data_IF_568676459549
#
_entry.id   IF_568676459549
#
_cell.length_a   1.000
_cell.length_b   1.000
_cell.length_c   1.000
_cell.angle_alpha   90.00
_cell.angle_beta   90.00
_cell.angle_gamma   90.00
#
_symmetry.space_group_name_H-M   'P 1'
#
loop_
_entity.id
_entity.type
_entity.pdbx_description
1 polymer ?
#
# COMPACT_ATOMS: atom_id res chain seq x y z
N UNK A 1 -4.95 11.88 21.82
CA UNK A 1 -4.25 11.08 21.61
C UNK A 1 -4.64 10.56 20.59
N UNK A 2 -3.39 10.42 19.35
CA UNK A 2 -3.98 9.75 18.28
C UNK A 2 -3.39 8.37 18.13
N UNK A 3 -4.25 7.50 17.52
CA UNK A 3 -3.58 6.30 17.16
C UNK A 3 -3.96 5.66 15.84
N UNK A 4 -2.53 4.78 15.35
CA UNK A 4 -2.69 4.76 14.12
C UNK A 4 -2.16 2.98 14.11
N UNK A 5 -2.98 2.22 12.77
CA UNK A 5 -2.71 1.38 12.69
C UNK A 5 -2.04 1.39 12.10
N UNK A 6 -0.62 -0.11 11.87
CA UNK A 6 0.21 -0.33 10.64
C UNK A 6 0.24 -1.44 10.31
N UNK A 7 -0.08 -1.76 9.13
CA UNK A 7 -0.41 -3.55 8.25
C UNK A 7 0.93 -3.68 7.16
N UNK A 8 1.91 -3.86 7.54
CA UNK A 8 2.86 -4.74 6.78
C UNK A 8 2.53 -5.74 6.36
N UNK A 9 1.52 -6.61 6.66
CA UNK A 9 1.51 -7.84 6.05
C UNK A 9 2.69 -9.11 6.00
N UNK A 10 3.48 -8.89 6.66
CA UNK A 10 4.89 -9.64 6.96
C UNK A 10 4.09 -11.20 7.79
N UNK A 11 4.81 -11.88 7.17
CA UNK A 11 4.94 -13.82 7.75
C UNK A 11 5.93 -14.43 7.30
N UNK A 12 6.26 -15.39 7.85
CA UNK A 12 7.20 -16.52 7.66
C UNK A 12 6.49 -18.34 7.43
N UNK A 13 4.90 -17.85 6.97
CA UNK A 13 4.47 -19.02 6.55
C UNK A 13 4.37 -19.31 5.31
N UNK A 14 4.63 -20.63 4.55
CA UNK A 14 4.47 -20.89 3.31
C UNK A 14 3.43 -21.43 2.73
N UNK A 15 2.18 -21.62 4.01
CA UNK A 15 0.99 -22.04 3.46
C UNK A 15 0.11 -21.39 2.75
N UNK A 16 -0.53 -21.31 1.74
CA UNK A 16 -1.74 -20.49 1.21
C UNK A 16 -3.20 -19.90 1.98
N UNK A 17 -3.05 -20.73 2.68
CA UNK A 17 -4.59 -20.57 3.62
C UNK A 17 -3.72 -19.80 4.56
N UNK A 18 -2.95 -19.90 5.48
CA UNK A 18 -2.62 -18.84 6.49
C UNK A 18 -2.09 -17.42 6.02
N UNK A 19 -1.75 -17.46 4.38
CA UNK A 19 -1.38 -16.04 3.72
C UNK A 19 -2.97 -15.59 3.73
N UNK A 20 -3.82 -15.96 3.54
CA UNK A 20 -5.38 -15.86 2.78
C UNK A 20 -6.13 -15.17 4.25
N UNK A 21 -5.80 -16.06 5.12
CA UNK A 21 -6.26 -15.37 6.81
C UNK A 21 -5.71 -14.26 7.16
N UNK A 22 -4.25 -14.19 6.81
CA UNK A 22 -3.72 -12.91 7.19
C UNK A 22 -4.17 -11.51 6.31
N UNK A 23 -4.28 -11.70 5.32
CA UNK A 23 -4.98 -10.53 4.48
C UNK A 23 -6.78 -10.60 4.69
N UNK A 24 -7.67 -11.10 5.12
CA UNK A 24 -8.83 -11.49 5.63
C UNK A 24 -8.62 -10.62 7.48
N UNK A 25 -7.55 -10.66 7.69
CA UNK A 25 -7.30 -10.58 9.43
C UNK A 25 -6.93 -8.87 9.45
N UNK A 26 -6.33 -8.28 8.61
CA UNK A 26 -6.11 -7.30 8.39
C UNK A 26 -7.40 -6.29 7.84
N UNK A 27 -8.14 -6.79 6.83
CA UNK A 27 -9.49 -5.87 6.25
C UNK A 27 -10.11 -5.76 7.83
N UNK A 28 -10.16 -6.98 8.81
CA UNK A 28 -10.78 -6.72 9.66
C UNK A 28 -10.79 -5.81 10.69
N UNK A 29 -8.63 -5.75 10.87
CA UNK A 29 -8.61 -4.82 11.83
C UNK A 29 -8.65 -3.19 11.47
N UNK A 30 -8.68 -3.13 10.04
CA UNK A 30 -8.83 -1.75 9.57
C UNK A 30 -10.18 -1.68 10.02
N UNK A 31 -11.11 -2.63 9.82
CA UNK A 31 -12.94 -1.89 10.01
C UNK A 31 -12.76 -1.88 11.45
N UNK A 32 -12.12 -2.46 12.31
CA UNK A 32 -12.10 -2.52 13.93
C UNK A 32 -11.38 -0.65 14.25
N UNK A 33 -10.64 -0.96 14.14
CA UNK A 33 -10.02 0.74 13.75
C UNK A 33 -10.34 1.46 13.76
N UNK A 34 -11.51 1.85 12.56
CA UNK A 34 -12.39 2.61 12.39
C UNK A 34 -13.33 2.59 13.56
N UNK A 35 -14.04 1.73 13.73
CA UNK A 35 -14.68 1.43 14.65
C UNK A 35 -14.97 1.98 15.65
N UNK A 36 -13.45 2.01 16.30
CA UNK A 36 -12.81 2.57 17.77
C UNK A 36 -12.16 3.94 17.28
N UNK A 37 -11.86 4.58 16.15
CA UNK A 37 -11.43 5.87 16.15
C UNK A 37 -10.46 5.77 16.24
N UNK A 38 -9.66 4.92 15.67
CA UNK A 38 -8.25 5.40 15.17
C UNK A 38 -8.19 6.79 13.86
N UNK A 39 -7.13 6.93 14.20
CA UNK A 39 -6.57 8.24 12.92
C UNK A 39 -6.70 7.72 11.86
N UNK A 40 -5.53 6.52 11.22
CA UNK A 40 -5.41 6.21 10.40
C UNK A 40 -4.92 4.81 10.15
N UNK A 41 -5.23 3.75 9.07
CA UNK A 41 -4.49 2.47 8.76
C UNK A 41 -3.50 3.21 8.07
N UNK A 42 -2.53 2.04 8.15
CA UNK A 42 -0.97 2.39 7.19
C UNK A 42 -0.99 1.31 6.65
N UNK A 43 -0.73 0.91 5.06
CA UNK A 43 -0.08 -0.13 4.31
C UNK A 43 1.09 0.07 3.82
N UNK A 44 2.30 -0.38 3.79
CA UNK A 44 2.99 -0.64 3.36
C UNK A 44 3.90 -1.35 1.59
N UNK A 45 4.65 -1.08 0.68
CA UNK A 45 5.02 -1.64 -0.30
C UNK A 45 6.14 -2.34 -0.14
N UNK A 46 6.78 -3.43 -0.74
CA UNK A 46 7.65 -4.17 -0.98
C UNK A 46 7.43 -5.50 -1.98
N UNK A 47 8.25 -5.28 -2.57
CA UNK A 47 8.03 -6.90 -4.00
C UNK A 47 9.38 -7.64 -3.90
N UNK A 48 9.23 -8.70 -4.19
CA UNK A 48 9.96 -10.22 -3.98
C UNK A 48 10.58 -10.36 -2.61
N UNK A 49 9.67 -10.27 -1.57
CA UNK A 49 10.47 -9.96 -0.09
C UNK A 49 9.86 -11.64 0.39
N UNK A 50 10.88 -12.19 0.82
CA UNK A 50 10.80 -14.20 1.56
C UNK A 50 9.61 -13.63 2.33
N UNK A 51 9.54 -13.05 3.52
CA UNK A 51 8.64 -12.65 4.57
C UNK A 51 7.21 -12.65 4.18
N UNK A 52 6.84 -12.26 2.82
CA UNK A 52 5.39 -12.17 2.31
C UNK A 52 5.39 -10.31 2.41
N UNK A 53 5.78 -9.61 2.60
CA UNK A 53 5.79 -8.26 2.56
C UNK A 53 4.29 -7.83 1.57
N UNK A 54 3.79 -6.40 1.75
CA UNK A 54 2.59 -6.69 0.80
C UNK A 54 3.09 -6.22 -0.70
N UNK A 55 2.59 -6.51 -1.57
CA UNK A 55 3.61 -6.14 -2.95
C UNK A 55 2.20 -5.53 -3.73
N UNK A 56 1.07 -4.91 -3.36
CA UNK A 56 0.17 -4.49 -4.05
C UNK A 56 -1.20 -3.39 -2.97
N UNK A 57 -0.12 -2.54 -2.38
CA UNK A 57 -1.07 -2.00 -1.83
C UNK A 57 -2.01 -0.68 -1.92
N UNK A 58 -2.46 -0.31 -3.32
CA UNK A 58 -3.53 0.26 -3.85
C UNK A 58 -4.58 -0.70 -3.53
N UNK A 59 -4.24 -2.37 -3.87
CA UNK A 59 -5.48 -3.12 -3.83
C UNK A 59 -5.88 -3.51 -2.60
N UNK A 60 -5.13 -3.27 -1.37
CA UNK A 60 -5.40 -3.65 0.01
C UNK A 60 -5.90 -2.03 0.22
N UNK A 61 -5.78 -0.96 -0.35
CA UNK A 61 -6.34 0.27 0.40
C UNK A 61 -7.98 0.40 -0.12
N UNK A 62 -8.09 -0.13 -1.52
CA UNK A 62 -9.64 -0.28 -1.92
C UNK A 62 -10.36 -1.27 -1.72
N UNK A 63 -9.57 -2.51 -0.60
CA UNK A 63 -10.16 -3.38 0.33
C UNK A 63 -10.87 -2.45 1.35
N UNK A 64 -10.11 -2.00 2.11
CA UNK A 64 -9.52 -1.21 2.95
C UNK A 64 -10.97 -0.46 3.21
N UNK A 65 -10.83 0.73 2.35
CA UNK A 65 -11.66 1.79 1.71
C UNK A 65 -13.25 1.16 1.67
N UNK A 66 -13.38 0.02 1.36
CA UNK A 66 -14.99 -0.50 1.07
C UNK A 66 -15.63 -1.25 2.38
N UNK A 67 -14.81 -0.83 3.82
CA UNK A 67 -15.29 -1.88 4.37
C UNK A 67 -14.96 -0.89 5.63
N UNK A 68 -14.45 0.48 5.21
CA UNK A 68 -14.59 1.71 6.88
C UNK A 68 -14.88 2.84 6.04
N UNK A 69 -15.62 3.69 6.96
CA UNK A 69 -16.66 4.86 6.83
C UNK A 69 -15.60 6.03 7.47
N UNK A 70 -14.62 6.35 8.14
CA UNK A 70 -13.91 7.34 8.14
C UNK A 70 -12.43 7.22 8.53
N UNK A 71 -11.85 6.71 8.89
CA UNK A 71 -10.35 6.31 9.17
C UNK A 71 -9.68 6.60 7.67
N UNK A 72 -8.38 7.17 8.09
CA UNK A 72 -7.63 7.63 7.17
C UNK A 72 -6.89 7.02 6.62
N UNK A 73 -6.31 6.09 4.98
CA UNK A 73 -6.43 5.11 4.72
C UNK A 73 -4.53 5.81 4.06
N UNK A 74 -3.34 5.31 4.82
CA UNK A 74 -2.58 5.88 3.95
C UNK A 74 -1.03 4.80 3.74
N UNK A 75 -0.96 5.09 2.36
CA UNK A 75 0.11 4.46 1.77
C UNK A 75 1.71 4.77 2.45
N UNK A 76 2.34 4.32 3.00
CA UNK A 76 3.39 4.85 3.89
C UNK A 76 4.95 3.40 4.00
N UNK A 77 5.71 3.71 2.23
CA UNK A 77 5.59 4.61 1.49
C UNK A 77 4.94 3.70 -0.17
N UNK A 78 4.76 4.19 -1.25
CA UNK A 78 4.54 3.79 -2.26
C UNK A 78 5.48 4.15 -3.74
N UNK A 79 6.05 3.06 -3.78
CA UNK A 79 7.07 3.14 -4.99
C UNK A 79 6.63 3.68 -5.77
N UNK A 80 6.19 4.56 -6.04
CA UNK A 80 5.82 5.53 -7.31
C UNK A 80 6.44 5.48 -8.59
N UNK A 81 8.28 5.41 -8.63
CA UNK A 81 8.86 4.99 -9.96
C UNK A 81 8.82 3.41 -10.50
N UNK A 82 7.84 2.66 -9.56
CA UNK A 82 7.91 1.18 -10.09
C UNK A 82 6.41 1.22 -11.18
N UNK A 83 5.76 2.10 -10.66
CA UNK A 83 4.58 2.33 -11.77
C UNK A 83 4.49 2.96 -13.05
N UNK A 84 3.77 2.40 -13.96
CA UNK A 84 3.31 3.27 -14.72
C UNK A 84 2.32 4.44 -14.54
N UNK A 85 2.69 6.18 -14.93
CA UNK A 85 2.10 7.06 -14.26
C UNK A 85 1.09 7.43 -14.55
N UNK A 86 0.34 6.81 -15.55
CA UNK A 86 -1.15 6.84 -15.96
C UNK A 86 -1.99 5.96 -14.67
N UNK A 87 -1.74 4.57 -15.15
CA UNK A 87 -2.44 3.68 -14.35
C UNK A 87 -2.58 3.85 -13.15
N UNK A 88 -1.25 4.32 -12.23
CA UNK A 88 -1.06 4.53 -11.04
C UNK A 88 -1.89 5.83 -10.66
N UNK A 89 -2.19 7.22 -11.33
CA UNK A 89 -3.39 8.08 -11.48
C UNK A 89 -4.41 7.43 -11.39
N UNK A 90 -5.04 6.50 -12.56
CA UNK A 90 -6.68 6.28 -12.77
C UNK A 90 -6.69 5.11 -10.79
N UNK A 91 -5.78 4.55 -10.76
CA UNK A 91 -5.83 3.60 -9.33
C UNK A 91 -6.50 4.51 -8.11
N UNK A 92 -5.28 5.33 -8.15
CA UNK A 92 -5.18 6.23 -6.87
C UNK A 92 -7.04 7.06 -6.95
N UNK A 93 -7.07 7.53 -8.25
CA UNK A 93 -8.52 8.21 -8.34
C UNK A 93 -9.50 7.11 -8.03
N UNK A 94 -9.47 6.14 -8.50
CA UNK A 94 -10.58 5.06 -8.34
C UNK A 94 -10.92 4.94 -6.31
N UNK A 95 -9.45 4.61 -5.97
CA UNK A 95 -9.71 4.52 -4.59
C UNK A 95 -10.05 5.62 -4.09
N UNK A 96 -9.67 7.23 -4.32
CA UNK A 96 -10.05 8.01 -3.58
C UNK A 96 -11.48 8.18 -3.82
N UNK A 97 -12.08 7.93 -5.14
CA UNK A 97 -13.71 8.28 -4.96
C UNK A 97 -14.33 7.01 -4.25
N UNK A 98 -13.74 5.84 -3.98
CA UNK A 98 -14.15 4.78 -3.00
C UNK A 98 -14.31 5.33 -1.68
N UNK A 99 -13.05 5.80 -1.51
CA UNK A 99 -12.83 6.23 0.12
C UNK A 99 -13.63 7.56 0.62
N UNK A 100 -14.03 8.36 -0.36
CA UNK A 100 -14.53 9.76 -0.56
C UNK A 100 -13.61 10.33 0.03
N UNK A 101 -12.18 10.55 -0.43
CA UNK A 101 -11.19 11.20 -0.28
C UNK A 101 -10.19 11.29 1.11
N UNK A 102 -10.52 9.89 1.52
CA UNK A 102 -9.53 9.36 2.92
C UNK A 102 -8.21 8.30 2.25
N UNK A 103 -7.99 8.52 1.15
CA UNK A 103 -6.57 7.91 0.70
C UNK A 103 -4.86 8.95 0.93
N UNK A 104 -4.22 8.94 1.18
CA UNK A 104 -3.32 9.82 1.37
C UNK A 104 -2.10 8.70 1.24
N UNK A 105 -0.97 9.18 0.24
CA UNK A 105 0.55 8.06 0.48
C UNK A 105 1.62 9.26 0.10
N UNK A 106 2.47 8.58 0.94
CA UNK A 106 4.07 9.34 0.76
C UNK A 106 5.08 8.91 -0.68
N UNK A 107 4.86 9.13 -1.87
CA UNK A 107 6.19 9.06 -2.79
C UNK A 107 7.05 8.56 -2.35
N UNK A 108 7.39 7.37 -2.63
CA UNK A 108 8.77 6.76 -2.00
C UNK A 108 9.68 6.15 -3.53
N UNK A 109 11.00 6.08 -3.47
CA UNK A 109 11.79 6.09 -4.06
C UNK A 109 12.03 4.59 -4.39
N UNK A 110 11.95 3.94 -2.69
CA UNK A 110 12.23 2.55 -2.35
C UNK A 110 14.12 2.32 -2.42
N UNK A 111 14.11 1.28 -1.91
CA UNK A 111 15.88 1.16 -1.66
C UNK A 111 16.85 0.06 -2.20
N UNK A 112 15.38 -1.15 -2.68
CA UNK A 112 15.79 -2.40 -2.84
C UNK A 112 15.81 -2.43 -4.47
N UNK A 113 17.26 -2.67 -4.78
CA UNK A 113 17.49 -2.40 -6.30
C UNK A 113 16.81 -3.99 -6.79
N UNK A 114 16.31 -5.08 -6.36
CA UNK A 114 15.38 -5.83 -6.98
C UNK A 114 14.30 -5.88 -7.22
N UNK A 115 13.78 -4.62 -6.65
CA UNK A 115 12.64 -4.14 -6.91
C UNK A 115 12.15 -3.67 -8.32
N UNK A 116 13.83 -2.71 -8.66
CA UNK A 116 13.48 -2.05 -10.24
C UNK A 116 14.15 -3.38 -10.96
N UNK A 117 14.71 -3.96 -10.60
CA UNK A 117 14.88 -4.97 -11.77
C UNK A 117 13.82 -5.55 -12.40
N UNK A 118 12.61 -6.47 -11.23
CA UNK A 118 11.58 -7.12 -11.58
C UNK A 118 10.09 -6.16 -12.64
N UNK A 119 10.64 -5.16 -12.00
CA UNK A 119 9.85 -3.99 -12.86
C UNK A 119 10.59 -3.28 -13.94
N UNK A 120 11.69 -3.94 -14.46
CA UNK A 120 12.37 -3.46 -15.80
C UNK A 120 12.99 -1.87 -15.75
N UNK A 121 12.71 -1.87 -14.57
CA UNK A 121 13.25 0.01 -14.83
C UNK A 121 14.79 0.20 -13.72
N UNK A 122 15.60 0.89 -14.62
CA UNK A 122 16.86 1.23 -13.82
C UNK A 122 16.95 1.99 -12.70
N UNK A 123 17.74 1.24 -11.57
CA UNK A 123 17.89 1.80 -10.33
C UNK A 123 18.58 2.82 -9.83
N UNK A 124 19.38 3.02 -10.81
CA UNK A 124 20.62 4.26 -10.65
C UNK A 124 19.70 5.66 -11.12
N UNK A 125 18.78 5.30 -11.82
CA UNK A 125 18.00 6.65 -11.97
C UNK A 125 16.37 6.47 -11.45
N UNK A 126 16.48 5.84 -10.38
CA UNK A 126 14.89 6.19 -9.82
C UNK A 126 14.27 7.60 -9.25
N UNK A 127 15.48 8.87 -8.87
CA UNK A 127 15.18 9.83 -8.75
C UNK A 127 14.13 10.73 -10.12
N UNK A 128 15.13 10.22 -11.18
CA UNK A 128 14.58 10.87 -12.75
C UNK A 128 13.26 10.11 -12.96
N UNK A 129 13.01 8.53 -13.10
CA UNK A 129 11.76 8.01 -12.84
C UNK A 129 10.87 8.55 -11.84
N UNK A 130 10.93 9.21 -10.40
CA UNK A 130 10.25 9.86 -9.67
C UNK A 130 9.45 10.82 -10.25
N UNK A 131 9.95 11.99 -10.63
CA UNK A 131 10.19 13.29 -11.46
C UNK A 131 8.99 12.58 -12.50
N UNK A 132 9.53 12.12 -13.47
CA UNK A 132 8.09 11.54 -14.00
C UNK A 132 6.83 11.24 -13.89
N UNK A 133 6.90 10.11 -13.04
CA UNK A 133 5.87 9.65 -12.19
C UNK A 133 4.83 11.11 -12.03
N UNK A 134 5.49 12.01 -11.41
CA UNK A 134 5.19 12.90 -10.76
C UNK A 134 4.65 14.45 -11.10
N UNK A 135 4.93 14.46 -12.41
CA UNK A 135 4.91 15.28 -13.32
C UNK A 135 3.53 15.03 -14.64
#
# INVERSE_FOLDING_TARGET
>A
MQANLRLNLTGSESDPLLRSIRYQTAIEMAKFADEKGFTSVNVEEHHVAENGWLPSPLVMAGAIASVTERINIGIMALLAPLYDPIRLAEDIAVIDLISQGRLSFIAGQGYREIEYHISNKPYQKRGEWMDHVLD
#
